data_IF_351114333862
#
_entry.id   IF_351114333862
#
_cell.length_a   1.000
_cell.length_b   1.000
_cell.length_c   1.000
_cell.angle_alpha   90.00
_cell.angle_beta   90.00
_cell.angle_gamma   90.00
#
_symmetry.space_group_name_H-M   'P 1'
#
loop_
_entity.id
_entity.type
_entity.pdbx_description
1 polymer ?
#
# COMPACT_ATOMS: atom_id res chain seq x y z
N UNK A 1 -3.89 1.05 -15.41
CA UNK A 1 -3.40 0.05 -15.96
C UNK A 1 -5.03 -1.06 -16.25
N UNK A 2 -4.86 -1.74 -17.40
CA UNK A 2 -5.84 -1.96 -18.14
C UNK A 2 -6.81 -3.20 -17.11
N UNK A 3 -5.99 -3.53 -16.24
CA UNK A 3 -6.36 -4.97 -15.32
C UNK A 3 -6.56 -4.17 -13.95
N UNK A 4 -6.35 -2.75 -13.78
CA UNK A 4 -6.22 -2.43 -12.17
C UNK A 4 -7.82 -2.58 -11.17
N UNK A 5 -8.58 -2.42 -11.79
CA UNK A 5 -9.90 -2.31 -11.53
C UNK A 5 -9.99 -4.15 -10.74
N UNK A 6 -9.55 -5.03 -11.34
CA UNK A 6 -9.49 -6.42 -10.93
C UNK A 6 -8.62 -6.68 -9.91
N UNK A 7 -7.39 -5.50 -9.71
CA UNK A 7 -6.34 -6.15 -9.06
C UNK A 7 -6.82 -5.23 -7.35
N UNK A 8 -8.07 -4.37 -7.80
CA UNK A 8 -8.03 -3.85 -6.50
C UNK A 8 -9.06 -4.25 -5.76
N UNK A 9 -9.80 -5.49 -6.50
CA UNK A 9 -10.82 -6.23 -5.87
C UNK A 9 -10.48 -7.35 -4.82
N UNK A 10 -11.08 -7.14 -3.38
CA UNK A 10 -11.22 -7.83 -2.53
C UNK A 10 -10.71 -9.64 -2.86
N UNK A 11 -11.30 -10.14 -3.87
CA UNK A 11 -11.86 -11.36 -4.32
C UNK A 11 -10.86 -12.24 -4.98
N UNK A 12 -10.52 -11.26 -5.74
CA UNK A 12 -9.77 -11.40 -7.22
C UNK A 12 -8.48 -10.79 -6.81
N UNK A 13 -8.53 -9.82 -6.84
CA UNK A 13 -6.83 -8.95 -6.08
C UNK A 13 -6.12 -9.54 -7.75
N UNK A 14 -4.13 -9.52 -7.02
CA UNK A 14 -2.98 -9.52 -8.20
C UNK A 14 -3.16 -11.35 -7.14
N UNK A 15 -2.96 -12.37 -8.01
CA UNK A 15 -2.84 -13.83 -8.21
C UNK A 15 -1.47 -14.66 -8.83
N UNK A 16 -0.31 -14.75 -7.98
CA UNK A 16 0.58 -15.66 -8.53
C UNK A 16 0.15 -17.18 -7.94
N UNK A 17 0.39 -18.36 -8.81
CA UNK A 17 0.94 -19.81 -7.94
C UNK A 17 2.04 -20.16 -8.37
N UNK A 18 2.66 -20.07 -6.84
CA UNK A 18 3.73 -20.95 -6.62
C UNK A 18 4.30 -22.06 -6.92
N UNK A 19 4.56 -22.53 -7.97
CA UNK A 19 4.99 -23.46 -8.29
C UNK A 19 5.81 -25.05 -7.14
N UNK A 20 6.63 -24.30 -6.37
CA UNK A 20 7.55 -25.29 -5.70
C UNK A 20 7.03 -25.10 -4.53
N UNK A 21 5.94 -24.64 -3.86
CA UNK A 21 5.04 -25.16 -2.98
C UNK A 21 3.67 -25.11 -3.12
N UNK A 22 2.95 -25.07 -4.37
CA UNK A 22 1.27 -25.29 -4.60
C UNK A 22 0.68 -24.29 -3.82
N UNK A 23 1.53 -22.91 -3.63
CA UNK A 23 0.58 -21.74 -3.17
C UNK A 23 0.02 -20.38 -3.88
N UNK A 24 -1.40 -20.90 -4.26
CA UNK A 24 -1.69 -19.71 -4.82
C UNK A 24 -1.72 -18.41 -4.00
N UNK A 25 -0.79 -16.98 -4.42
CA UNK A 25 -0.62 -16.08 -3.19
C UNK A 25 -1.65 -14.87 -4.01
N UNK A 26 -2.31 -14.33 -3.29
CA UNK A 26 -3.31 -13.84 -3.26
C UNK A 26 -3.07 -11.86 -2.60
N UNK A 27 -3.20 -11.14 -3.31
CA UNK A 27 -3.23 -9.35 -3.28
C UNK A 27 -3.95 -8.65 -3.72
N UNK A 28 -5.10 -7.46 -2.48
CA UNK A 28 -5.73 -6.50 -3.76
C UNK A 28 -4.74 -5.29 -3.23
N UNK A 29 -4.67 -4.46 -4.64
CA UNK A 29 -3.73 -3.44 -4.14
C UNK A 29 -4.65 -1.79 -4.00
N UNK A 30 -4.34 -0.89 -3.52
CA UNK A 30 -5.24 -0.14 -3.29
C UNK A 30 -5.13 0.81 -4.35
N UNK A 31 -4.24 0.97 -5.21
CA UNK A 31 -3.56 1.84 -6.12
C UNK A 31 -2.32 1.36 -6.65
N UNK A 32 -2.15 2.07 -8.20
CA UNK A 32 -0.82 1.84 -8.83
C UNK A 32 -0.60 2.96 -9.81
N UNK A 33 0.40 3.96 -9.04
CA UNK A 33 1.06 5.03 -10.10
C UNK A 33 2.22 4.34 -11.21
N UNK A 34 2.73 5.50 -11.53
CA UNK A 34 3.36 5.29 -12.71
C UNK A 34 4.83 6.40 -13.25
N UNK A 35 5.95 5.79 -12.64
CA UNK A 35 7.05 7.17 -13.02
C UNK A 35 7.50 7.37 -14.12
N UNK A 36 8.28 7.85 -14.61
CA UNK A 36 8.92 8.60 -15.60
C UNK A 36 9.29 7.19 -16.65
N UNK A 37 9.92 6.50 -15.96
CA UNK A 37 10.56 5.54 -16.31
C UNK A 37 9.93 4.04 -16.74
N UNK A 38 8.56 4.49 -16.43
CA UNK A 38 7.54 3.54 -16.72
C UNK A 38 7.80 2.46 -15.78
N UNK A 39 7.85 2.25 -14.53
CA UNK A 39 8.32 1.35 -13.70
C UNK A 39 6.86 1.52 -12.82
N UNK A 40 6.08 0.43 -12.30
CA UNK A 40 5.08 0.38 -11.53
C UNK A 40 5.23 0.95 -9.92
N UNK A 41 4.97 1.61 -9.52
CA UNK A 41 4.27 2.31 -7.82
C UNK A 41 3.24 1.89 -7.55
N UNK A 42 3.94 0.56 -6.40
CA UNK A 42 2.49 0.57 -5.62
C UNK A 42 2.11 1.66 -4.30
N UNK A 43 1.14 1.74 -4.82
CA UNK A 43 0.45 3.12 -3.47
C UNK A 43 -0.40 2.38 -2.37
N UNK A 44 -0.55 2.67 -0.96
CA UNK A 44 -1.40 2.02 -0.48
C UNK A 44 -1.91 2.88 0.26
N UNK A 45 -3.09 3.26 1.16
CA UNK A 45 -3.63 4.44 1.41
C UNK A 45 -4.78 3.54 2.92
N UNK A 46 -3.79 4.52 4.05
CA UNK A 46 -3.86 4.24 5.33
C UNK A 46 -4.71 5.68 6.01
N UNK A 47 -5.47 5.18 6.45
CA UNK A 47 -6.15 5.57 7.79
C UNK A 47 -6.41 5.38 9.57
N UNK A 48 -5.91 6.52 10.09
CA UNK A 48 -6.14 6.25 11.68
C UNK A 48 -6.21 7.39 11.92
N UNK A 49 -6.37 7.75 13.12
CA UNK A 49 -6.65 8.73 14.41
C UNK A 49 -6.04 8.31 15.73
N UNK A 50 -4.65 9.10 15.30
CA UNK A 50 -3.85 9.30 16.74
C UNK A 50 -3.30 10.57 17.08
N UNK A 51 -2.90 10.73 18.56
CA UNK A 51 -2.83 12.15 19.15
C UNK A 51 -0.87 12.36 18.15
N UNK A 52 -0.24 11.13 18.18
CA UNK A 52 1.10 11.29 17.43
C UNK A 52 0.61 11.65 15.63
N UNK A 53 1.41 12.49 15.35
CA UNK A 53 2.29 12.50 13.92
C UNK A 53 2.69 11.42 13.25
N UNK A 54 2.11 10.76 11.87
CA UNK A 54 2.56 9.79 10.90
C UNK A 54 3.24 10.13 10.23
N UNK A 55 4.83 10.21 10.22
CA UNK A 55 5.54 10.65 8.95
C UNK A 55 6.14 9.94 8.37
N UNK A 56 6.13 8.36 8.96
CA UNK A 56 7.40 6.84 8.94
C UNK A 56 6.33 6.09 9.47
N UNK A 57 6.68 4.90 9.11
CA UNK A 57 6.36 3.65 9.38
C UNK A 57 7.37 2.87 10.38
N UNK A 58 7.55 3.66 11.49
CA UNK A 58 8.64 3.12 12.44
C UNK A 58 8.27 2.10 13.75
N UNK A 59 6.28 2.16 13.97
CA UNK A 59 6.09 1.49 14.83
C UNK A 59 5.58 0.26 14.85
N UNK A 60 5.85 -0.49 16.03
CA UNK A 60 5.95 -2.57 16.03
C UNK A 60 4.60 -2.82 15.15
N UNK A 61 3.22 -2.22 14.88
CA UNK A 61 2.19 -2.64 14.12
C UNK A 61 2.42 -2.52 12.33
N UNK A 62 2.96 -1.40 12.25
CA UNK A 62 3.74 -1.00 10.77
C UNK A 62 4.69 -2.11 9.86
N UNK A 63 5.00 -3.63 10.67
CA UNK A 63 5.66 -4.10 10.21
C UNK A 63 4.40 -5.38 9.23
N UNK A 64 3.35 -5.05 9.46
CA UNK A 64 2.10 -5.35 9.02
C UNK A 64 2.11 -4.57 6.95
N UNK A 65 1.89 -3.71 7.59
CA UNK A 65 1.78 -2.43 5.94
C UNK A 65 3.18 -2.72 5.15
N UNK A 66 4.26 -3.07 5.73
CA UNK A 66 5.68 -3.40 5.16
C UNK A 66 5.43 -4.55 4.51
N UNK A 67 5.19 -5.60 5.05
CA UNK A 67 4.81 -6.90 4.17
C UNK A 67 4.19 -7.02 3.57
N UNK A 68 3.07 -6.57 3.76
CA UNK A 68 2.13 -6.05 2.60
C UNK A 68 2.25 -5.19 1.56
N UNK A 69 2.78 -4.26 1.57
CA UNK A 69 3.65 -3.42 -0.26
C UNK A 69 4.86 -4.23 -0.31
N UNK A 70 5.51 -5.28 0.39
CA UNK A 70 6.45 -6.47 -0.05
C UNK A 70 5.90 -7.82 -0.79
N UNK A 71 4.68 -7.96 -0.40
CA UNK A 71 3.72 -9.12 -1.09
C UNK A 71 3.41 -8.49 -2.43
N UNK A 72 2.66 -7.41 -2.35
CA UNK A 72 2.13 -6.70 -3.83
C UNK A 72 3.03 -6.25 -5.11
N UNK A 73 4.12 -6.05 -4.55
CA UNK A 73 5.61 -5.56 -5.47
C UNK A 73 5.77 -7.39 -5.74
N UNK A 74 5.98 -8.16 -5.07
CA UNK A 74 5.87 -9.19 -5.68
C UNK A 74 5.53 -10.00 -6.27
N UNK A 75 4.14 -9.85 -5.86
CA UNK A 75 2.88 -10.34 -7.11
C UNK A 75 3.18 -9.84 -8.50
N UNK A 76 3.34 -8.52 -7.99
CA UNK A 76 3.23 -7.60 -10.09
C UNK A 76 4.29 -7.73 -10.41
N UNK A 77 5.85 -8.15 -9.69
CA UNK A 77 6.91 -8.54 -10.49
C UNK A 77 6.88 -10.07 -11.05
N UNK A 78 6.75 -11.07 -10.03
CA UNK A 78 5.64 -12.36 -11.10
C UNK A 78 4.55 -12.26 -11.82
N UNK A 79 3.93 -11.30 -12.29
CA UNK A 79 3.19 -11.19 -13.62
C UNK A 79 4.17 -10.34 -14.39
N UNK A 80 5.17 -10.53 -14.38
CA UNK A 80 6.21 -10.12 -15.44
C UNK A 80 5.68 -8.52 -15.63
N UNK A 81 5.71 -8.05 -14.47
CA UNK A 81 5.79 -6.22 -14.87
C UNK A 81 7.11 -5.72 -13.79
N UNK A 82 7.34 -4.67 -14.50
CA UNK A 82 8.71 -3.77 -14.11
C UNK A 82 8.33 -2.93 -12.60
N UNK A 83 8.47 -3.12 -11.74
CA UNK A 83 8.07 -2.63 -10.23
C UNK A 83 9.19 -2.10 -9.86
N UNK A 84 9.12 -0.38 -9.47
CA UNK A 84 9.85 0.36 -8.47
C UNK A 84 10.01 -0.65 -6.72
N UNK A 85 11.40 -0.36 -6.32
CA UNK A 85 11.53 -0.78 -5.24
C UNK A 85 10.64 -0.34 -3.84
N UNK A 86 10.63 0.92 -4.83
CA UNK A 86 10.19 2.09 -3.64
C UNK A 86 8.42 2.65 -3.91
N UNK A 87 7.92 1.43 -2.64
CA UNK A 87 6.25 2.03 -2.87
C UNK A 87 6.25 3.05 -1.42
N UNK A 88 4.83 3.69 -1.67
CA UNK A 88 4.20 4.76 -0.99
C UNK A 88 3.17 4.55 -0.38
N UNK A 89 3.19 4.61 0.82
CA UNK A 89 1.77 4.47 1.84
C UNK A 89 1.16 6.85 1.93
N UNK A 90 -0.09 6.59 1.98
CA UNK A 90 -0.68 8.12 1.16
C UNK A 90 -1.27 7.87 3.06
N UNK A 91 -0.86 8.81 3.94
CA UNK A 91 -1.45 8.61 5.58
C UNK A 91 -2.27 9.46 5.91
N UNK A 92 -3.56 9.01 6.04
CA UNK A 92 -4.83 10.30 6.75
C UNK A 92 -4.62 9.92 7.97
N UNK A 93 -4.47 10.97 8.73
CA UNK A 93 -4.18 10.75 10.39
C UNK A 93 -5.30 11.96 10.86
N UNK A 94 -6.66 11.27 11.69
CA UNK A 94 -7.78 11.97 11.87
C UNK A 94 -7.22 13.03 13.12
N UNK A 95 -7.46 14.42 12.86
CA UNK A 95 -7.22 15.21 14.13
C UNK A 95 -8.12 14.76 15.53
N UNK A 96 -8.03 14.33 16.91
CA UNK A 96 -9.35 13.87 17.59
C UNK A 96 -9.24 15.48 18.99
N UNK A 97 -8.43 16.45 18.51
CA UNK A 97 -7.95 17.23 19.67
C UNK A 97 -8.86 18.67 19.21
N UNK A 98 -9.65 18.26 18.03
CA UNK A 98 -10.71 19.49 17.93
C UNK A 98 -11.45 20.15 18.80
N UNK A 99 -12.21 21.33 18.97
CA UNK A 99 -12.98 22.37 20.43
C UNK A 99 -14.35 21.24 19.86
N UNK A 100 -14.66 20.93 19.18
CA UNK A 100 -15.80 20.40 19.10
C UNK A 100 -16.13 19.29 17.40
N UNK A 101 -16.70 18.78 17.36
CA UNK A 101 -16.99 17.94 16.02
C UNK A 101 -17.37 18.64 15.04
N UNK A 102 -18.29 19.38 14.78
CA UNK A 102 -19.41 20.28 14.01
C UNK A 102 -19.22 19.45 12.72
N UNK A 103 -20.12 17.90 13.28
CA UNK A 103 -20.54 17.01 11.76
C UNK A 103 -19.04 17.06 10.36
N UNK A 104 -17.82 18.07 10.93
CA UNK A 104 -16.71 17.91 10.14
C UNK A 104 -15.51 16.59 10.95
N UNK A 105 -14.90 16.08 9.78
CA UNK A 105 -13.32 15.09 10.83
C UNK A 105 -12.16 16.12 9.50
N UNK A 106 -11.16 16.44 10.20
CA UNK A 106 -10.30 17.06 9.78
C UNK A 106 -8.94 16.07 9.61
N UNK A 107 -8.29 16.05 8.74
CA UNK A 107 -6.84 15.15 8.70
C UNK A 107 -5.80 15.65 8.63
N UNK A 108 -4.65 15.15 9.17
CA UNK A 108 -3.04 15.52 8.65
C UNK A 108 -2.92 14.31 7.32
N UNK A 109 -2.41 14.81 6.14
CA UNK A 109 -2.06 13.56 4.89
C UNK A 109 -0.35 13.85 4.85
N UNK A 110 0.35 12.97 4.81
CA UNK A 110 1.71 12.39 4.88
C UNK A 110 2.02 11.66 3.92
N UNK A 111 2.49 11.44 2.85
CA UNK A 111 3.20 10.60 2.03
C UNK A 111 4.56 10.03 2.27
N UNK A 112 4.60 8.35 3.23
CA UNK A 112 5.66 7.93 3.06
C UNK A 112 6.48 6.84 2.16
N UNK A 113 7.58 7.17 2.49
CA UNK A 113 8.11 6.32 0.98
C UNK A 113 8.34 4.83 2.11
N UNK A 114 8.74 3.97 1.40
CA UNK A 114 8.78 2.95 1.99
C UNK A 114 9.58 2.02 0.65
N UNK A 115 11.14 1.65 0.89
CA UNK A 115 11.45 0.44 0.03
C UNK A 115 11.65 -0.66 0.13
N UNK A 116 10.77 -1.21 -0.35
CA UNK A 116 10.61 -2.57 0.14
C UNK A 116 11.53 -3.80 -0.41
N UNK A 117 11.59 -4.86 -0.02
CA UNK A 117 11.78 -5.94 -0.22
C UNK A 117 11.72 -7.27 -0.36
N UNK A 118 11.56 -7.39 -1.79
CA UNK A 118 11.00 -8.70 -2.58
C UNK A 118 11.60 -9.66 -3.22
N UNK A 119 12.80 -9.95 -2.43
CA UNK A 119 13.45 -10.77 -3.03
C UNK A 119 13.20 -12.00 -2.35
#
# INVERSE_FOLDING_TARGET
HKDLDKWRHNFTGVQYLHEPTNLLITGAIDDLWQNSKGEYIVVDYKATAKAEEITKLDKDWHKGYKRQMEIYQWLLRRNGYEVSDTGYFVYCNGKADRESFDGKLEFDVTLISYKGDSS
#
